data_IF_363700112122
#
_entry.id   IF_363700112122
#
_cell.length_a   1.000
_cell.length_b   1.000
_cell.length_c   1.000
_cell.angle_alpha   90.00
_cell.angle_beta   90.00
_cell.angle_gamma   90.00
#
_symmetry.space_group_name_H-M   'P 1'
#
loop_
_entity.id
_entity.type
_entity.pdbx_description
1 polymer ?
#
# COMPACT_ATOMS: atom_id res chain seq x y z
N UNK A 1 -0.56 23.89 -40.61
CA UNK A 1 -1.97 24.16 -39.81
C UNK A 1 -2.77 22.59 -40.77
N UNK A 2 -3.40 21.88 -40.46
CA UNK A 2 -3.45 20.35 -41.30
C UNK A 2 -5.04 19.99 -40.72
N UNK A 3 -5.53 20.02 -41.96
CA UNK A 3 -7.21 20.11 -41.92
C UNK A 3 -7.15 18.77 -42.69
N UNK A 4 -7.88 17.27 -42.14
CA UNK A 4 -8.20 16.58 -42.85
C UNK A 4 -9.81 16.62 -42.63
N UNK A 5 -10.96 16.78 -43.56
CA UNK A 5 -12.68 16.51 -43.52
C UNK A 5 -12.92 15.31 -44.07
N UNK A 6 -13.50 14.79 -42.90
CA UNK A 6 -15.10 14.03 -43.28
C UNK A 6 -16.01 13.91 -42.39
N UNK A 7 -17.29 13.76 -43.70
CA UNK A 7 -18.49 13.74 -42.88
C UNK A 7 -18.92 15.15 -42.32
N UNK A 8 -18.53 16.01 -42.79
CA UNK A 8 -18.72 17.59 -42.44
C UNK A 8 -18.46 17.58 -41.13
N UNK A 9 -17.29 17.07 -40.51
CA UNK A 9 -16.33 17.64 -39.48
C UNK A 9 -14.92 18.12 -39.68
N UNK A 10 -14.74 19.27 -39.02
CA UNK A 10 -13.30 19.53 -39.34
C UNK A 10 -12.05 19.42 -38.17
N UNK A 11 -11.27 18.67 -38.01
CA UNK A 11 -10.42 18.55 -37.47
C UNK A 11 -8.84 19.51 -37.71
N UNK A 12 -9.32 20.74 -36.39
CA UNK A 12 -8.16 21.81 -36.20
C UNK A 12 -7.11 21.39 -35.27
N UNK A 13 -5.96 21.71 -35.13
CA UNK A 13 -5.41 21.86 -34.16
C UNK A 13 -4.90 23.47 -33.64
N UNK A 14 -5.44 23.82 -32.32
CA UNK A 14 -5.18 24.90 -32.04
C UNK A 14 -4.22 24.77 -30.22
N UNK A 15 -4.10 25.95 -30.23
CA UNK A 15 -3.39 25.98 -29.09
C UNK A 15 -4.41 26.31 -27.93
N UNK A 16 -3.24 26.39 -26.29
CA UNK A 16 -4.63 25.99 -24.94
C UNK A 16 -5.76 26.29 -25.10
N UNK A 17 -6.83 25.86 -24.71
CA UNK A 17 -8.04 26.11 -24.96
C UNK A 17 -8.98 25.48 -23.54
N UNK A 18 -9.11 26.26 -22.49
CA UNK A 18 -9.62 25.90 -21.59
C UNK A 18 -11.02 25.42 -21.65
N UNK A 19 -11.43 26.54 -21.87
CA UNK A 19 -12.96 26.05 -22.46
C UNK A 19 -13.34 24.41 -23.04
N UNK A 20 -12.68 24.15 -24.30
CA UNK A 20 -12.79 23.01 -24.55
C UNK A 20 -12.11 21.78 -23.25
N UNK A 21 -10.80 22.33 -22.67
CA UNK A 21 -10.60 21.62 -21.48
C UNK A 21 -11.41 20.86 -20.60
N UNK A 22 -12.05 22.26 -20.16
CA UNK A 22 -13.04 22.10 -19.52
C UNK A 22 -14.50 20.88 -19.33
N UNK A 23 -15.13 21.60 -20.95
CA UNK A 23 -15.93 20.60 -21.53
C UNK A 23 -15.78 19.15 -21.70
N UNK A 24 -14.64 18.85 -22.10
CA UNK A 24 -14.10 17.55 -22.05
C UNK A 24 -13.83 16.98 -20.82
N UNK A 25 -13.36 17.55 -19.80
CA UNK A 25 -13.45 17.18 -18.64
C UNK A 25 -14.97 16.48 -18.42
N UNK A 26 -15.56 17.59 -18.26
CA UNK A 26 -17.28 17.20 -17.65
C UNK A 26 -17.90 15.88 -18.27
N UNK A 27 -17.50 15.95 -19.85
CA UNK A 27 -18.00 14.89 -20.74
C UNK A 27 -17.45 13.74 -20.56
N UNK A 28 -15.88 13.80 -20.08
CA UNK A 28 -15.09 12.10 -19.89
C UNK A 28 -15.63 11.54 -18.35
N UNK A 29 -15.45 13.23 -17.51
CA UNK A 29 -16.25 12.61 -15.99
C UNK A 29 -17.52 12.24 -16.30
N UNK A 30 -18.40 12.27 -16.88
CA UNK A 30 -20.11 11.69 -16.80
C UNK A 30 -19.51 10.63 -17.55
N UNK A 31 -18.78 10.11 -18.74
CA UNK A 31 -19.07 8.63 -19.04
C UNK A 31 -17.92 8.09 -17.62
N UNK A 32 -16.70 7.89 -17.25
CA UNK A 32 -16.57 7.27 -16.39
C UNK A 32 -17.29 7.30 -15.19
N UNK A 33 -18.16 7.79 -14.81
CA UNK A 33 -18.63 7.57 -13.73
C UNK A 33 -20.06 6.57 -14.34
N UNK A 34 -20.31 6.97 -15.52
CA UNK A 34 -21.30 5.54 -15.81
C UNK A 34 -20.52 4.07 -16.01
N UNK A 35 -18.79 4.62 -16.60
CA UNK A 35 -18.74 2.96 -17.02
C UNK A 35 -18.49 2.21 -15.96
N UNK A 36 -17.64 3.38 -14.71
CA UNK A 36 -17.35 2.13 -13.35
C UNK A 36 -18.09 2.22 -12.40
N UNK A 37 -19.87 3.18 -12.17
CA UNK A 37 -20.49 3.08 -11.14
C UNK A 37 -20.11 3.91 -10.20
N UNK A 38 -18.63 4.75 -9.70
CA UNK A 38 -17.77 5.47 -9.16
C UNK A 38 -17.93 6.96 -9.12
N UNK A 39 -18.87 7.34 -8.63
CA UNK A 39 -19.20 9.09 -8.86
C UNK A 39 -18.22 9.94 -7.64
N UNK A 40 -17.53 9.36 -7.28
CA UNK A 40 -17.24 9.95 -5.99
C UNK A 40 -15.69 10.36 -6.25
N UNK A 41 -15.46 11.06 -7.43
CA UNK A 41 -14.09 11.67 -7.94
C UNK A 41 -13.78 12.62 -6.74
N UNK A 42 -13.03 12.83 -6.44
CA UNK A 42 -12.64 13.99 -5.31
C UNK A 42 -11.05 14.51 -4.93
N UNK A 43 -10.88 15.88 -5.50
CA UNK A 43 -9.38 16.23 -5.07
C UNK A 43 -9.18 16.52 -3.57
N UNK A 44 -8.33 16.50 -3.07
CA UNK A 44 -7.27 16.73 -1.82
C UNK A 44 -5.94 17.33 -1.75
N UNK A 45 -5.64 18.25 -0.90
CA UNK A 45 -4.46 19.02 -0.44
C UNK A 45 -4.24 19.14 1.17
N UNK A 46 -2.99 18.93 0.97
CA UNK A 46 -1.95 19.10 2.55
C UNK A 46 -1.32 20.52 2.42
N UNK A 47 -1.23 21.38 3.31
CA UNK A 47 -0.04 22.25 2.70
C UNK A 47 0.84 22.75 4.38
N UNK A 48 1.67 22.75 4.57
CA UNK A 48 2.18 23.57 5.71
C UNK A 48 2.77 24.82 5.34
N UNK A 49 2.29 25.55 6.05
CA UNK A 49 2.32 27.17 6.24
C UNK A 49 3.36 27.87 6.88
N UNK A 50 4.04 28.87 7.25
CA UNK A 50 5.27 29.17 8.02
C UNK A 50 4.36 30.44 8.82
N UNK A 51 4.90 30.92 9.92
CA UNK A 51 4.30 32.34 10.56
C UNK A 51 3.91 32.96 10.29
N UNK A 52 4.21 33.46 8.79
CA UNK A 52 4.01 34.37 8.10
C UNK A 52 2.75 34.18 7.01
N UNK A 53 2.65 33.46 7.00
CA UNK A 53 1.43 32.32 5.80
C UNK A 53 1.99 31.60 4.61
N UNK A 54 3.46 32.07 4.73
CA UNK A 54 4.26 31.89 3.14
C UNK A 54 4.27 29.82 3.43
N UNK A 55 3.98 29.63 2.38
CA UNK A 55 4.10 27.86 1.95
C UNK A 55 5.56 27.80 1.84
N UNK A 56 5.20 26.29 3.09
CA UNK A 56 7.12 26.05 3.30
C UNK A 56 6.93 24.50 2.27
N UNK A 57 5.35 24.07 2.49
CA UNK A 57 5.46 22.47 1.57
C UNK A 57 4.04 22.37 1.16
N UNK A 58 3.99 21.34 0.42
CA UNK A 58 2.43 21.24 -0.19
C UNK A 58 2.75 19.73 -1.04
N UNK A 59 1.31 19.08 -0.98
CA UNK A 59 1.27 18.25 -1.17
C UNK A 59 -0.84 18.20 -2.45
N UNK A 60 -0.71 18.10 -3.48
CA UNK A 60 -2.31 17.31 -4.00
C UNK A 60 -2.50 16.33 -4.28
N UNK A 61 -3.42 15.86 -4.60
CA UNK A 61 -4.06 14.24 -4.77
C UNK A 61 -5.40 14.60 -5.20
N UNK A 62 -5.87 13.23 -5.69
CA UNK A 62 -7.06 12.60 -6.14
C UNK A 62 -7.31 11.32 -5.13
N UNK A 63 -8.76 11.27 -5.12
CA UNK A 63 -9.47 10.16 -5.37
C UNK A 63 -10.73 9.74 -5.83
N UNK A 64 -10.74 8.43 -6.13
CA UNK A 64 -12.04 8.07 -7.32
C UNK A 64 -12.02 6.49 -6.66
N UNK A 65 -13.25 5.93 -6.61
CA UNK A 65 -13.43 4.54 -5.85
C UNK A 65 -12.84 4.65 -4.73
N UNK A 66 -12.27 2.75 -4.65
CA UNK A 66 -10.84 2.58 -3.33
C UNK A 66 -9.89 3.08 -3.65
N UNK A 67 -9.35 4.13 -5.07
CA UNK A 67 -7.88 4.45 -5.47
C UNK A 67 -7.81 5.96 -4.92
N UNK A 68 -6.56 5.92 -5.16
CA UNK A 68 -6.09 7.84 -4.71
C UNK A 68 -5.18 7.96 -5.47
N UNK A 69 -4.52 9.34 -6.02
CA UNK A 69 -2.98 9.29 -6.60
C UNK A 69 -2.18 10.93 -6.09
N UNK A 70 -1.22 10.79 -5.83
CA UNK A 70 -0.27 12.36 -5.91
C UNK A 70 -0.11 12.95 -6.83
N UNK A 71 -0.61 14.07 -7.60
CA UNK A 71 -0.31 14.83 -8.37
C UNK A 71 0.88 15.38 -8.23
N UNK A 72 0.88 16.34 -7.43
CA UNK A 72 2.12 17.47 -6.68
C UNK A 72 2.85 16.52 -5.60
N UNK A 73 3.96 16.92 -5.14
CA UNK A 73 4.41 16.82 -3.81
C UNK A 73 6.03 17.56 -3.93
N UNK A 74 6.24 18.93 -3.01
CA UNK A 74 6.90 19.98 -3.18
C UNK A 74 7.31 20.60 -1.25
N UNK A 75 8.74 20.60 -1.06
CA UNK A 75 9.22 21.08 0.14
C UNK A 75 10.18 22.09 -0.22
N UNK A 76 9.73 23.34 0.07
CA UNK A 76 10.61 24.28 -0.37
C UNK A 76 12.12 24.43 0.70
N UNK A 77 12.79 24.25 -0.65
CA UNK A 77 14.26 24.67 -0.66
C UNK A 77 15.25 24.58 1.36
N UNK A 78 14.85 25.71 1.74
CA UNK A 78 15.56 26.03 2.94
C UNK A 78 14.39 25.23 4.01
N UNK A 79 13.62 24.15 3.96
CA UNK A 79 12.60 23.23 4.42
C UNK A 79 12.75 22.33 4.35
N UNK A 80 13.42 21.94 3.57
CA UNK A 80 14.47 20.01 3.35
C UNK A 80 15.12 19.70 4.13
N UNK A 81 15.35 18.82 4.42
CA UNK A 81 15.66 18.13 5.50
C UNK A 81 15.20 17.63 6.84
N UNK A 82 14.05 18.92 7.20
CA UNK A 82 13.26 18.76 8.17
C UNK A 82 12.19 17.77 8.49
N UNK A 83 11.65 16.77 7.58
CA UNK A 83 11.16 15.48 7.73
C UNK A 83 9.65 15.83 7.15
N UNK A 84 9.34 17.30 6.31
CA UNK A 84 7.92 17.79 5.85
C UNK A 84 7.68 16.73 4.67
N UNK A 85 8.39 15.99 3.83
CA UNK A 85 8.10 15.26 2.77
C UNK A 85 7.26 14.22 3.30
N UNK A 86 8.04 13.62 4.29
CA UNK A 86 7.02 12.35 4.99
C UNK A 86 5.94 12.66 5.88
N UNK A 87 5.82 13.86 6.26
CA UNK A 87 4.79 14.22 6.96
C UNK A 87 3.62 14.91 6.04
N UNK A 88 3.89 15.19 4.94
CA UNK A 88 2.82 15.36 3.85
C UNK A 88 2.16 13.82 3.40
N UNK A 89 3.18 13.13 3.11
CA UNK A 89 2.63 11.75 2.34
C UNK A 89 1.89 11.24 3.38
N UNK A 90 2.67 11.03 4.66
CA UNK A 90 1.56 10.57 5.94
C UNK A 90 0.02 10.72 6.04
N UNK A 91 0.13 12.33 5.82
CA UNK A 91 -1.24 13.01 5.67
C UNK A 91 -2.35 13.00 4.61
N UNK A 92 -1.71 12.71 3.68
CA UNK A 92 -2.02 12.74 2.43
C UNK A 92 -2.45 10.83 2.13
N UNK A 93 -1.51 10.12 2.82
CA UNK A 93 -2.13 8.75 3.14
C UNK A 93 -3.40 8.49 4.42
N UNK A 94 -3.11 8.91 4.92
CA UNK A 94 -4.43 9.16 6.05
C UNK A 94 -5.84 9.60 5.26
N UNK A 95 -5.65 10.72 4.64
CA UNK A 95 -6.82 11.43 4.36
C UNK A 95 -7.22 9.95 3.20
N UNK A 96 -6.58 9.79 2.48
CA UNK A 96 -6.96 8.74 1.54
C UNK A 96 -7.60 7.47 2.28
N UNK A 97 -7.06 7.19 3.47
CA UNK A 97 -8.04 6.37 4.28
C UNK A 97 -9.12 6.52 4.95
N UNK A 98 -9.26 7.89 5.09
CA UNK A 98 -10.85 8.88 5.46
C UNK A 98 -11.83 8.51 4.35
N UNK A 99 -11.31 8.51 2.97
CA UNK A 99 -11.90 8.70 2.30
C UNK A 99 -12.71 7.24 1.78
N UNK A 100 -12.15 6.37 2.24
CA UNK A 100 -12.19 4.74 2.29
C UNK A 100 -11.46 4.24 0.87
N UNK A 101 -10.03 4.65 0.41
CA UNK A 101 -9.27 4.72 -0.56
C UNK A 101 -8.21 3.06 0.27
N UNK A 102 -7.99 2.20 -0.73
CA UNK A 102 -7.63 1.11 -0.55
C UNK A 102 -6.25 0.92 -0.92
N UNK A 103 -5.79 2.30 -1.92
CA UNK A 103 -4.46 2.27 -2.36
C UNK A 103 -4.44 3.45 -3.07
N UNK A 104 -2.78 3.50 -3.23
CA UNK A 104 -2.19 5.04 -3.16
C UNK A 104 -1.48 4.81 -4.68
N UNK A 105 -1.38 5.41 -5.65
CA UNK A 105 -0.19 5.61 -6.73
C UNK A 105 0.45 7.18 -6.91
N UNK A 106 1.45 6.86 -7.50
CA UNK A 106 1.89 8.17 -8.17
C UNK A 106 3.09 7.84 -9.24
N UNK A 107 3.43 9.01 -9.95
CA UNK A 107 4.62 8.86 -10.46
C UNK A 107 5.44 10.13 -10.30
N UNK A 108 7.09 9.78 -10.25
CA UNK A 108 8.20 10.77 -10.04
C UNK A 108 8.96 10.43 -11.11
N UNK A 109 9.79 11.59 -11.39
CA UNK A 109 10.86 11.26 -12.57
C UNK A 109 12.38 11.15 -11.07
N UNK A 110 12.86 10.65 -12.18
CA UNK A 110 14.56 10.11 -11.27
C UNK A 110 15.35 11.15 -10.68
N UNK A 111 15.36 12.44 -11.40
CA UNK A 111 15.57 13.51 -10.47
C UNK A 111 14.89 13.74 -9.19
N UNK A 112 13.44 13.69 -9.05
CA UNK A 112 12.65 13.69 -8.23
C UNK A 112 12.32 12.82 -6.78
N UNK A 113 13.65 12.21 -6.23
CA UNK A 113 13.56 11.68 -5.06
C UNK A 113 13.34 10.13 -5.21
N UNK A 114 13.01 9.39 -6.29
CA UNK A 114 12.40 7.60 -6.19
C UNK A 114 12.53 7.45 -5.23
N UNK A 115 13.68 7.18 -4.41
CA UNK A 115 14.24 6.48 -3.37
C UNK A 115 13.34 6.71 -1.99
N UNK A 116 12.80 8.46 -1.80
CA UNK A 116 11.53 8.80 -0.93
C UNK A 116 10.38 7.68 -0.88
N UNK A 117 9.60 7.43 -2.15
CA UNK A 117 8.50 6.63 -2.27
C UNK A 117 9.12 5.72 -1.74
N UNK A 118 10.33 4.64 -2.28
CA UNK A 118 10.32 3.29 -1.67
C UNK A 118 10.34 3.49 -0.37
N UNK A 119 11.17 4.56 0.47
CA UNK A 119 11.14 4.66 1.76
C UNK A 119 10.35 4.13 2.78
N UNK A 120 8.83 4.64 2.25
CA UNK A 120 7.94 4.82 2.54
C UNK A 120 6.72 4.12 2.05
N UNK A 121 6.95 2.86 1.81
CA UNK A 121 6.69 1.63 1.45
C UNK A 121 6.03 1.57 -0.03
N UNK A 122 6.13 2.38 -0.98
CA UNK A 122 5.37 2.52 -2.06
C UNK A 122 6.38 1.31 -2.91
N UNK A 123 5.77 0.39 -4.13
CA UNK A 123 6.39 -0.56 -4.97
C UNK A 123 6.67 0.00 -5.97
N UNK A 124 7.64 -0.57 -7.25
CA UNK A 124 7.84 0.21 -8.26
C UNK A 124 6.69 -0.77 -9.05
N UNK A 125 5.76 0.20 -9.97
CA UNK A 125 4.97 -0.61 -10.60
C UNK A 125 5.03 -0.45 -12.37
N UNK A 126 6.06 0.79 -12.83
CA UNK A 126 6.45 0.70 -13.88
C UNK A 126 7.47 2.07 -14.11
N UNK A 127 7.96 2.09 -15.58
CA UNK A 127 9.14 2.96 -16.29
C UNK A 127 8.88 3.01 -17.12
N UNK A 128 9.16 4.61 -17.88
CA UNK A 128 8.76 4.84 -18.75
C UNK A 128 10.88 5.67 -18.91
N UNK A 129 11.50 5.40 -19.87
CA UNK A 129 12.56 5.80 -20.21
C UNK A 129 12.13 7.26 -21.28
N UNK A 130 13.56 7.85 -21.69
CA UNK A 130 13.02 9.45 -22.84
C UNK A 130 13.13 10.54 -22.11
N UNK A 131 13.03 10.30 -20.80
CA UNK A 131 12.60 11.51 -20.25
C UNK A 131 13.56 12.70 -20.34
N UNK A 132 13.80 14.31 -20.90
CA UNK A 132 14.70 15.18 -21.17
C UNK A 132 15.75 14.85 -19.88
N UNK A 133 17.00 14.98 -20.46
CA UNK A 133 18.17 14.98 -20.00
C UNK A 133 18.79 13.75 -19.02
N UNK A 134 18.16 12.28 -20.25
CA UNK A 134 18.42 10.87 -19.82
C UNK A 134 17.68 10.57 -18.68
N UNK A 135 16.95 11.62 -18.34
CA UNK A 135 15.77 11.02 -16.77
C UNK A 135 14.90 9.81 -17.26
N UNK A 136 14.22 8.98 -16.26
CA UNK A 136 13.43 8.15 -16.16
C UNK A 136 12.05 8.76 -15.43
N UNK A 137 10.83 8.08 -15.87
CA UNK A 137 9.36 8.39 -14.93
C UNK A 137 9.19 7.25 -14.44
N UNK A 138 9.01 7.30 -12.90
CA UNK A 138 8.99 6.33 -12.41
C UNK A 138 7.64 5.97 -11.93
N UNK A 139 6.86 5.08 -11.52
CA UNK A 139 5.74 4.87 -11.67
C UNK A 139 5.19 4.09 -10.56
N UNK A 140 4.67 4.45 -9.31
CA UNK A 140 4.79 3.69 -7.80
C UNK A 140 3.16 3.65 -7.23
N UNK A 141 3.30 2.63 -6.29
CA UNK A 141 1.70 1.94 -5.70
C UNK A 141 2.17 1.55 -4.51
N UNK A 142 1.13 1.84 -3.15
CA UNK A 142 1.10 1.16 -2.28
C UNK A 142 -0.51 0.88 -1.73
N UNK A 143 -0.31 -0.38 -1.17
CA UNK A 143 -2.08 -0.88 -0.55
C UNK A 143 -1.80 -0.02 0.92
N UNK A 144 -2.73 1.17 1.34
CA UNK A 144 -3.55 1.47 2.15
C UNK A 144 -4.17 0.08 3.24
N UNK A 145 -4.63 -0.45 2.46
CA UNK A 145 -5.46 -1.34 3.59
C UNK A 145 -4.30 -2.59 4.53
N UNK A 146 -2.88 -2.60 4.09
CA UNK A 146 -1.98 -3.08 4.76
C UNK A 146 -0.81 -1.40 4.83
N UNK A 147 -0.38 -2.01 6.24
CA UNK A 147 0.53 -0.87 6.16
C UNK A 147 1.91 -1.55 6.05
N UNK A 148 2.62 -1.81 4.72
CA UNK A 148 3.95 -2.58 5.09
C UNK A 148 5.17 -2.28 6.11
N UNK A 149 5.26 -1.07 6.65
CA UNK A 149 5.80 -0.65 7.97
C UNK A 149 5.10 -0.95 8.74
N UNK A 150 3.73 -1.77 9.45
CA UNK A 150 3.23 -2.42 10.57
C UNK A 150 2.74 -3.65 10.25
N UNK A 151 3.08 -3.92 9.14
CA UNK A 151 3.27 -5.56 8.78
C UNK A 151 4.24 -6.43 9.51
N UNK A 152 4.00 -7.76 10.10
CA UNK A 152 4.95 -8.68 10.67
C UNK A 152 5.01 -9.81 9.87
N UNK A 153 6.40 -10.21 9.52
CA UNK A 153 6.46 -11.15 9.09
C UNK A 153 7.87 -12.27 10.16
N UNK A 154 7.26 -13.44 10.54
CA UNK A 154 7.37 -14.14 11.54
C UNK A 154 7.47 -15.55 10.71
N UNK A 155 9.06 -16.30 10.91
CA UNK A 155 9.23 -17.28 10.98
C UNK A 155 9.28 -18.24 12.25
N UNK A 156 8.09 -19.26 11.84
CA UNK A 156 8.14 -20.13 13.64
C UNK A 156 8.15 -21.45 13.06
N UNK A 157 9.08 -21.93 13.71
CA UNK A 157 10.09 -23.08 13.63
C UNK A 157 8.92 -23.84 15.16
N UNK A 158 7.92 -25.43 14.33
CA UNK A 158 7.57 -25.93 15.00
C UNK A 158 7.75 -27.74 15.36
N UNK A 159 8.45 -27.58 16.04
CA UNK A 159 8.67 -28.97 16.69
C UNK A 159 8.02 -30.16 17.23
N UNK A 160 7.45 -31.07 17.28
CA UNK A 160 6.46 -31.91 17.52
C UNK A 160 6.87 -32.82 18.62
N UNK A 161 6.70 -32.79 19.46
CA UNK A 161 6.63 -33.74 20.65
C UNK A 161 6.65 -35.33 19.95
N UNK A 162 7.40 -35.98 20.75
CA UNK A 162 7.87 -37.78 19.95
C UNK A 162 6.68 -38.13 21.11
N UNK A 163 6.57 -39.32 19.54
CA UNK A 163 4.88 -40.16 19.89
C UNK A 163 3.63 -39.36 19.79
N UNK A 164 3.57 -38.09 19.70
CA UNK A 164 2.24 -36.86 19.44
C UNK A 164 1.94 -36.27 18.72
N UNK A 165 2.68 -36.72 17.16
CA UNK A 165 2.68 -36.22 16.28
C UNK A 165 1.10 -35.48 15.40
N UNK A 166 0.40 -36.56 15.37
CA UNK A 166 -0.89 -36.22 14.89
C UNK A 166 -1.83 -35.41 15.54
N UNK A 167 -1.54 -35.43 17.20
CA UNK A 167 -1.73 -34.37 18.36
C UNK A 167 -1.73 -33.11 17.53
N UNK A 168 -0.65 -32.96 17.95
CA UNK A 168 0.90 -31.27 17.58
C UNK A 168 0.03 -31.70 16.50
N UNK A 169 -0.12 -31.82 15.20
CA UNK A 169 -0.64 -31.60 13.73
C UNK A 169 -2.17 -30.90 13.66
N UNK A 170 -2.97 -31.40 14.58
CA UNK A 170 -4.08 -31.25 14.89
C UNK A 170 -4.25 -29.81 15.64
N UNK A 171 -3.76 -29.77 16.80
CA UNK A 171 -3.12 -28.55 16.94
C UNK A 171 -2.68 -27.49 16.24
N UNK A 172 -1.75 -27.74 15.30
CA UNK A 172 -1.18 -26.38 14.34
C UNK A 172 -2.34 -26.30 13.91
N UNK A 173 -2.67 -26.82 12.90
CA UNK A 173 -4.34 -26.93 11.45
C UNK A 173 -4.90 -25.71 12.34
N UNK A 174 -5.49 -26.33 13.97
CA UNK A 174 -6.84 -25.35 14.62
C UNK A 174 -6.00 -23.94 14.99
N UNK A 175 -4.56 -23.93 15.55
CA UNK A 175 -4.25 -22.32 15.71
C UNK A 175 -3.80 -21.70 14.26
N UNK A 176 -3.28 -22.11 13.40
CA UNK A 176 -3.28 -22.08 11.82
C UNK A 176 -4.91 -21.07 11.20
N UNK A 177 -6.09 -21.63 11.47
CA UNK A 177 -7.14 -21.77 10.95
C UNK A 177 -7.34 -20.30 12.05
N UNK A 178 -7.02 -19.94 12.86
CA UNK A 178 -7.23 -18.55 13.67
C UNK A 178 -6.89 -17.34 13.49
N UNK A 179 -5.63 -17.88 12.36
CA UNK A 179 -4.98 -16.83 11.93
C UNK A 179 -5.71 -15.21 11.02
N UNK A 180 -6.66 -15.69 10.19
CA UNK A 180 -6.79 -14.89 9.10
C UNK A 180 -8.32 -13.91 10.28
N UNK A 181 -8.43 -13.90 11.70
CA UNK A 181 -9.53 -13.38 12.16
C UNK A 181 -8.60 -12.35 12.55
N UNK A 182 -7.06 -12.17 12.08
CA UNK A 182 -6.55 -11.06 13.37
C UNK A 182 -5.79 -10.38 12.41
N UNK A 183 -6.01 -10.56 11.08
CA UNK A 183 -5.06 -10.12 9.83
C UNK A 183 -4.15 -11.02 9.10
N UNK A 184 -3.86 -12.00 9.84
CA UNK A 184 -2.42 -13.00 9.69
C UNK A 184 -3.19 -14.24 8.74
N UNK A 185 -1.96 -14.34 7.74
CA UNK A 185 -1.47 -15.76 6.43
C UNK A 185 -0.51 -16.40 6.31
N UNK A 186 -0.91 -17.67 6.43
CA UNK A 186 0.07 -18.26 6.26
C UNK A 186 0.61 -18.24 4.81
N UNK A 187 1.28 -18.12 4.82
CA UNK A 187 2.65 -17.54 3.39
C UNK A 187 3.27 -18.91 3.17
N UNK A 188 3.66 -19.79 4.01
CA UNK A 188 4.39 -20.76 2.99
C UNK A 188 4.74 -21.85 4.89
N UNK A 189 4.25 -22.87 4.12
CA UNK A 189 4.29 -24.20 5.54
C UNK A 189 5.81 -25.37 4.83
N UNK A 190 6.56 -25.28 4.80
CA UNK A 190 7.89 -26.28 4.99
C UNK A 190 8.35 -27.09 5.87
N UNK A 191 8.99 -27.99 5.27
CA UNK A 191 9.43 -29.07 6.47
C UNK A 191 10.74 -29.02 6.06
N UNK A 192 11.61 -29.41 7.43
CA UNK A 192 13.30 -29.30 7.13
C UNK A 192 13.33 -30.73 7.33
N UNK A 193 14.86 -31.06 7.13
CA UNK A 193 14.81 -32.33 6.46
C UNK A 193 15.34 -33.55 7.65
N UNK A 194 15.43 -32.95 8.89
CA UNK A 194 15.07 -33.26 10.29
C UNK A 194 13.93 -33.48 10.70
N UNK A 195 12.90 -32.89 9.79
CA UNK A 195 11.19 -32.78 10.46
C UNK A 195 10.85 -31.95 10.84
N UNK A 196 11.19 -31.06 11.52
CA UNK A 196 10.70 -29.80 12.36
C UNK A 196 9.83 -28.99 11.02
N UNK A 197 9.08 -28.64 11.26
CA UNK A 197 7.84 -27.60 10.56
C UNK A 197 8.37 -26.48 10.67
N UNK A 198 8.06 -25.86 9.47
CA UNK A 198 8.61 -24.09 9.25
C UNK A 198 7.20 -23.82 8.50
N UNK A 199 6.59 -22.78 9.68
CA UNK A 199 5.62 -21.51 8.78
C UNK A 199 6.22 -20.14 8.79
N UNK A 200 6.09 -19.71 7.52
CA UNK A 200 6.29 -18.06 7.28
C UNK A 200 4.97 -17.88 7.33
N UNK A 201 4.54 -16.62 8.29
CA UNK A 201 3.41 -16.19 8.45
C UNK A 201 3.73 -14.75 8.42
N UNK A 202 2.22 -13.70 8.02
CA UNK A 202 2.51 -12.55 7.81
C UNK A 202 0.91 -12.04 8.29
N UNK A 203 1.05 -11.11 9.46
CA UNK A 203 -0.11 -10.41 9.37
C UNK A 203 0.49 -8.64 9.49
N UNK A 204 -0.96 -8.65 8.58
CA UNK A 204 -1.06 -7.03 8.50
C UNK A 204 -0.85 -6.09 9.04
N UNK A 205 -0.91 -6.36 10.82
CA UNK A 205 -0.43 -5.26 11.72
C UNK A 205 0.64 -5.92 12.84
N UNK A 206 0.79 -5.44 14.01
CA UNK A 206 1.51 -5.67 14.81
C UNK A 206 0.28 -5.68 16.25
N UNK A 207 -0.68 -5.13 16.49
CA UNK A 207 -1.74 -4.89 17.08
C UNK A 207 -2.37 -6.74 16.67
N UNK A 208 -2.54 -6.98 15.43
CA UNK A 208 -3.24 -8.16 14.80
C UNK A 208 -2.06 -9.37 15.84
N UNK A 209 -0.81 -9.26 14.92
CA UNK A 209 -0.03 -10.84 15.70
C UNK A 209 -0.16 -10.59 17.42
N UNK A 210 -0.38 -9.37 18.52
CA UNK A 210 -0.55 -9.50 19.24
C UNK A 210 -1.72 -10.35 20.02
N UNK A 211 -2.90 -10.01 19.00
CA UNK A 211 -4.45 -10.39 19.57
C UNK A 211 -4.32 -11.46 18.82
N UNK A 212 -3.41 -12.19 18.27
CA UNK A 212 -3.82 -13.58 17.76
C UNK A 212 -2.65 -14.59 18.65
N UNK A 213 -2.03 -14.08 19.68
CA UNK A 213 -1.19 -14.48 20.43
C UNK A 213 -1.84 -15.00 21.83
N UNK A 214 -3.09 -13.46 22.04
CA UNK A 214 -3.56 -14.19 23.27
C UNK A 214 -5.20 -14.40 22.74
N UNK A 215 -5.45 -14.63 21.97
CA UNK A 215 -6.83 -15.72 21.32
C UNK A 215 -7.26 -16.45 22.29
N UNK A 216 -8.53 -16.25 22.67
CA UNK A 216 -8.93 -17.88 23.49
C UNK A 216 -8.96 -18.40 23.76
N UNK A 217 -9.78 -18.99 22.20
CA UNK A 217 -9.60 -20.58 21.17
C UNK A 217 -8.28 -21.29 20.98
N UNK A 218 -7.04 -19.81 20.47
CA UNK A 218 -5.91 -20.50 20.61
C UNK A 218 -5.27 -21.44 22.28
N UNK A 219 -5.54 -20.08 23.41
CA UNK A 219 -5.12 -20.88 24.44
C UNK A 219 -5.86 -22.02 24.95
N UNK A 220 -7.21 -22.01 24.75
CA UNK A 220 -8.14 -23.28 25.09
C UNK A 220 -6.96 -24.73 24.27
N UNK A 221 -6.95 -24.63 22.71
CA UNK A 221 -6.24 -25.30 22.20
C UNK A 221 -5.11 -26.26 22.72
N UNK A 222 -3.99 -24.67 23.44
CA UNK A 222 -2.73 -24.99 23.74
C UNK A 222 -3.21 -25.90 25.25
N UNK A 223 -3.54 -25.33 25.93
CA UNK A 223 -4.18 -25.86 27.24
C UNK A 223 -4.72 -27.57 27.13
N UNK A 224 -5.44 -27.38 26.03
CA UNK A 224 -5.83 -28.76 25.79
C UNK A 224 -5.16 -30.07 25.38
N UNK A 225 -4.21 -29.75 24.92
CA UNK A 225 -2.66 -30.66 24.68
C UNK A 225 -1.62 -30.48 25.87
N UNK A 226 -1.81 -29.84 26.40
CA UNK A 226 -0.25 -29.63 27.86
C UNK A 226 0.53 -30.28 27.43
N UNK A 227 1.13 -31.56 27.77
CA UNK A 227 2.43 -31.95 27.30
C UNK A 227 2.92 -32.69 26.12
N UNK A 228 1.61 -32.48 25.59
CA UNK A 228 1.55 -32.56 23.62
C UNK A 228 1.64 -31.91 22.98
N UNK A 229 1.22 -30.41 24.05
CA UNK A 229 1.96 -29.18 22.88
C UNK A 229 3.28 -29.36 21.87
N UNK A 230 3.35 -28.51 20.59
CA UNK A 230 4.48 -28.50 19.77
C UNK A 230 5.39 -27.32 20.91
N UNK A 231 6.67 -27.42 20.46
CA UNK A 231 7.95 -26.74 21.16
C UNK A 231 7.90 -25.86 19.72
N UNK A 232 7.34 -24.26 20.07
CA UNK A 232 7.49 -23.11 18.56
C UNK A 232 8.16 -22.24 19.32
N UNK A 233 9.32 -22.03 18.02
CA UNK A 233 10.29 -21.08 18.26
C UNK A 233 10.04 -19.75 17.50
N UNK A 234 9.63 -18.78 17.57
CA UNK A 234 9.23 -17.48 16.54
C UNK A 234 10.75 -16.39 16.13
N UNK A 235 10.81 -16.08 14.94
CA UNK A 235 11.28 -15.30 14.68
C UNK A 235 10.87 -14.31 13.63
N UNK A 236 10.67 -12.94 14.04
CA UNK A 236 10.39 -12.15 13.10
C UNK A 236 11.64 -11.76 12.15
N UNK A 237 10.93 -11.52 10.94
CA UNK A 237 12.14 -11.66 9.59
C UNK A 237 11.59 -10.40 8.79
N UNK A 238 12.67 -9.80 8.25
CA UNK A 238 12.04 -8.69 6.94
C UNK A 238 12.98 -9.17 5.59
N UNK A 239 12.57 -8.89 4.28
CA UNK A 239 12.55 -9.41 3.34
C UNK A 239 14.23 -8.57 2.93
N UNK A 240 15.30 -9.21 2.28
CA UNK A 240 16.26 -8.48 1.78
C UNK A 240 16.67 -8.32 0.43
#
# INVERSE_FOLDING_TARGET
MTTERDAGADLRVHGPDRELERRLGEELTAYNNRATGAGDESDFSVRVTGPDGDLLAGLTGWTWGDCAGINLLWVREDSRGRGWGGRLLHAAEQEARRRGCAEISVSSFSFQAPDFYRRHGYQDTGRREGIPGGHVDLHFWKSLRTDPAGAVRLVALVEMAAGQVEAGRRYEDAVLSLLRRHGGRLERRLRTAEGTEVHVIRFDSRTGYEAFLADPDRLTHRAALGDAAPVTRVLEVTEV
#
